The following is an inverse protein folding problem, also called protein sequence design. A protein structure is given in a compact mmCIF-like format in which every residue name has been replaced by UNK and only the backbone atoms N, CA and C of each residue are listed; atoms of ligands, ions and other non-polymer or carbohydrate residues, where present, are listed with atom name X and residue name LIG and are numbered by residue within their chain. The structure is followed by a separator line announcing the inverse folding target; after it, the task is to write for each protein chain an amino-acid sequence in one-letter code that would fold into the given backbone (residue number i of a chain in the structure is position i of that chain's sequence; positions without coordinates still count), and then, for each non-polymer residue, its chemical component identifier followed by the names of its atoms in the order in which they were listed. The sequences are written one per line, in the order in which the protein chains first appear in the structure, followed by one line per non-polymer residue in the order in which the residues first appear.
data_IF_690157323249
#
_entry.id   IF_690157323249
#
_cell.length_a   1.000
_cell.length_b   1.000
_cell.length_c   1.000
_cell.angle_alpha   90.00
_cell.angle_beta   90.00
_cell.angle_gamma   90.00
#
_symmetry.space_group_name_H-M   'P 1'
#
loop_
_entity.id
_entity.type
_entity.pdbx_description
1 polymer ?
#
# COMPACT_ATOMS: atom_id res chain seq x y z
N UNK A 1 9.99 -39.96 17.53
CA UNK A 1 10.42 -38.85 16.82
C UNK A 1 9.30 -38.34 15.43
N UNK A 2 8.27 -37.52 15.73
CA UNK A 2 7.68 -37.10 14.73
C UNK A 2 6.85 -35.70 15.50
N UNK A 3 7.52 -34.93 15.19
CA UNK A 3 7.29 -33.53 15.21
C UNK A 3 6.61 -32.76 14.13
N UNK A 4 5.45 -32.75 14.52
CA UNK A 4 4.72 -31.91 13.55
C UNK A 4 4.74 -30.59 13.05
N UNK A 5 5.27 -29.87 12.24
CA UNK A 5 5.41 -28.66 11.91
C UNK A 5 3.66 -27.91 11.47
N UNK A 6 3.47 -26.64 12.37
CA UNK A 6 2.68 -26.40 12.39
C UNK A 6 2.59 -24.93 10.88
N UNK A 7 1.48 -25.24 10.29
CA UNK A 7 1.83 -23.89 9.10
C UNK A 7 1.67 -22.83 9.83
N UNK A 8 2.28 -22.00 10.15
CA UNK A 8 1.82 -20.83 10.72
C UNK A 8 1.42 -19.85 9.60
N UNK A 9 -0.33 -20.05 9.89
CA UNK A 9 -0.80 -19.33 8.92
C UNK A 9 -1.12 -17.79 9.02
N UNK A 10 -0.15 -16.93 8.14
CA UNK A 10 0.37 -15.52 8.18
C UNK A 10 -1.11 -14.68 8.27
N UNK A 11 -1.70 -13.63 8.83
CA UNK A 11 -2.76 -13.30 8.94
C UNK A 11 -2.66 -12.50 7.62
N UNK A 12 -4.05 -12.74 6.21
CA UNK A 12 -3.87 -11.82 5.47
C UNK A 12 -5.14 -10.89 5.87
N UNK A 13 -3.93 -9.31 6.04
CA UNK A 13 -3.88 -8.41 6.17
C UNK A 13 -4.38 -7.66 4.14
N UNK A 14 -5.43 -7.10 4.29
CA UNK A 14 -5.87 -5.94 3.29
C UNK A 14 -4.50 -4.75 3.41
N UNK A 15 -4.05 -4.66 2.22
CA UNK A 15 -3.30 -3.80 1.22
C UNK A 15 -3.85 -2.35 1.65
N UNK A 16 -3.65 -1.11 1.48
CA UNK A 16 -4.64 0.07 0.70
C UNK A 16 -3.93 0.36 -0.10
N UNK A 17 -4.31 0.45 -1.67
CA UNK A 17 -4.26 0.78 -2.54
C UNK A 17 -4.78 2.09 -3.28
N UNK A 18 -3.78 3.03 -4.10
CA UNK A 18 -4.12 4.05 -4.08
C UNK A 18 -3.68 3.99 -5.96
N UNK A 19 -4.08 4.96 -6.63
CA UNK A 19 -3.82 5.22 -8.04
C UNK A 19 -3.75 6.44 -8.18
N UNK A 20 -2.29 6.26 -9.25
CA UNK A 20 -2.14 8.20 -9.00
C UNK A 20 -1.32 8.16 -10.72
N UNK A 21 -0.54 9.61 -10.70
CA UNK A 21 -0.28 9.48 -12.19
C UNK A 21 1.53 10.02 -12.00
N UNK A 22 2.33 8.93 -12.66
CA UNK A 22 3.68 9.15 -12.91
C UNK A 22 4.04 10.32 -13.00
N UNK A 23 4.90 11.12 -12.19
CA UNK A 23 5.56 12.35 -12.39
C UNK A 23 6.71 12.42 -13.04
N UNK A 24 7.98 10.79 -12.19
CA UNK A 24 8.99 10.57 -12.97
C UNK A 24 9.49 9.16 -12.53
N UNK A 25 10.49 8.76 -13.85
CA UNK A 25 11.08 7.24 -13.98
C UNK A 25 11.93 7.11 -13.94
N UNK A 26 12.55 8.45 -13.40
CA UNK A 26 14.34 8.44 -13.63
C UNK A 26 15.19 7.65 -12.36
N UNK A 27 14.63 6.86 -11.87
CA UNK A 27 15.36 6.10 -10.43
C UNK A 27 15.20 4.72 -11.02
N UNK A 28 16.16 3.59 -10.60
CA UNK A 28 16.63 2.77 -11.04
C UNK A 28 15.45 1.76 -10.26
N UNK A 29 14.47 1.50 -11.01
CA UNK A 29 13.55 -0.03 -10.55
C UNK A 29 12.33 0.83 -9.69
N UNK A 30 12.15 2.12 -9.50
CA UNK A 30 10.93 2.98 -9.02
C UNK A 30 10.60 4.21 -9.64
N UNK A 31 9.66 4.44 -9.16
CA UNK A 31 8.94 5.67 -9.88
C UNK A 31 8.51 6.42 -8.66
N UNK A 32 8.23 7.74 -8.81
CA UNK A 32 7.58 8.56 -8.10
C UNK A 32 6.56 9.18 -9.08
N UNK A 33 5.10 8.54 -7.82
CA UNK A 33 3.63 8.40 -8.44
C UNK A 33 3.10 9.54 -7.61
N UNK A 34 2.39 10.67 -7.98
CA UNK A 34 1.91 11.76 -7.68
C UNK A 34 0.22 11.33 -6.84
N UNK A 35 -0.26 11.32 -5.96
CA UNK A 35 -1.50 10.52 -5.27
C UNK A 35 -2.65 11.71 -4.81
N UNK A 36 -3.18 11.98 -5.47
CA UNK A 36 -4.16 13.35 -4.95
C UNK A 36 -5.55 13.15 -3.95
N UNK A 37 -5.25 13.56 -2.97
CA UNK A 37 -6.72 12.92 -2.16
C UNK A 37 -7.67 14.52 -1.91
N UNK A 38 -8.79 14.49 -2.12
CA UNK A 38 -9.95 15.49 -1.55
C UNK A 38 -10.09 15.32 -0.18
N UNK A 39 -9.68 16.21 1.02
CA UNK A 39 -10.38 15.97 2.32
C UNK A 39 -11.29 17.07 2.75
N UNK A 40 -12.66 17.41 2.83
CA UNK A 40 -13.62 18.48 3.59
C UNK A 40 -12.63 19.13 4.31
N UNK A 41 -12.87 20.31 4.51
CA UNK A 41 -12.03 20.79 5.74
C UNK A 41 -12.96 20.82 6.85
N UNK A 42 -12.43 20.41 7.79
CA UNK A 42 -13.32 19.76 8.94
C UNK A 42 -14.33 21.17 9.78
N UNK A 43 -14.32 22.34 9.32
CA UNK A 43 -14.73 23.61 9.54
C UNK A 43 -16.14 24.04 9.42
N UNK A 44 -16.14 23.46 7.85
CA UNK A 44 -16.98 24.05 6.84
C UNK A 44 -17.81 22.79 5.99
N UNK A 45 -18.30 21.87 6.89
CA UNK A 45 -18.87 21.26 6.43
C UNK A 45 -20.28 20.91 6.08
#
# INVERSE_FOLDING_TARGET
MTEQETPTTAPTVRRVTKVGRVVSDKMDKTVVVAVDYLKPHPLYR
#
